data_IF_168974131465
#
_entry.id   IF_168974131465
#
_cell.length_a   1.000
_cell.length_b   1.000
_cell.length_c   1.000
_cell.angle_alpha   90.00
_cell.angle_beta   90.00
_cell.angle_gamma   90.00
#
_symmetry.space_group_name_H-M   'P 1'
#
loop_
_entity.id
_entity.type
_entity.pdbx_description
1 polymer ?
#
# COMPACT_ATOMS: atom_id res chain seq x y z
N UNK A 1 12.68 -0.81 5.64
CA UNK A 1 11.74 -2.31 5.27
C UNK A 1 10.65 -2.09 7.09
N UNK A 2 10.75 -2.04 7.98
CA UNK A 2 10.18 -1.92 8.83
C UNK A 2 9.56 -0.33 8.97
N UNK A 3 9.61 0.61 8.98
CA UNK A 3 9.32 1.88 9.02
C UNK A 3 8.17 2.20 8.21
N UNK A 4 8.40 1.89 7.04
CA UNK A 4 7.34 1.53 5.46
C UNK A 4 5.89 0.76 6.01
N UNK A 5 6.20 -0.39 6.63
CA UNK A 5 5.43 -0.83 7.10
C UNK A 5 4.55 -0.55 7.81
N UNK A 6 4.92 0.18 8.75
CA UNK A 6 4.68 0.65 10.10
C UNK A 6 3.64 1.89 9.43
N UNK A 7 4.17 2.96 8.21
CA UNK A 7 3.44 3.72 7.85
C UNK A 7 2.32 3.08 6.63
N UNK A 8 2.35 2.29 6.32
CA UNK A 8 1.27 1.10 5.47
C UNK A 8 -0.16 0.66 6.31
N UNK A 9 0.27 0.73 7.27
CA UNK A 9 -0.62 0.13 8.84
C UNK A 9 -1.43 1.79 9.14
N UNK A 10 -0.68 2.63 8.95
CA UNK A 10 -1.45 3.62 9.02
C UNK A 10 -1.84 4.94 7.87
N UNK A 11 -2.27 3.59 7.08
CA UNK A 11 -3.13 4.69 5.95
C UNK A 11 -4.23 4.60 5.96
N UNK A 12 -4.46 6.03 6.38
CA UNK A 12 -6.43 6.11 6.52
C UNK A 12 -6.62 6.53 5.10
N UNK A 13 -7.51 5.55 4.37
CA UNK A 13 -8.16 6.19 3.03
C UNK A 13 -9.15 6.71 3.52
N UNK A 14 -9.42 8.00 3.16
CA UNK A 14 -10.98 8.82 2.96
C UNK A 14 -12.31 7.69 2.73
N UNK A 15 -13.32 7.49 3.55
CA UNK A 15 -14.59 6.69 2.90
C UNK A 15 -14.85 6.43 1.51
N UNK A 16 -14.99 7.88 1.12
CA UNK A 16 -15.39 7.35 -1.08
C UNK A 16 -14.07 6.97 -1.32
N UNK A 17 -12.83 7.16 -1.37
CA UNK A 17 -11.97 6.30 -1.56
C UNK A 17 -11.93 4.66 -1.54
N UNK A 18 -12.30 4.37 -0.30
CA UNK A 18 -12.67 3.14 0.37
C UNK A 18 -13.39 2.55 -0.36
N UNK A 19 -15.11 2.79 -0.20
CA UNK A 19 -16.04 2.38 -1.31
C UNK A 19 -15.50 2.39 -2.88
N UNK A 20 -15.22 3.30 -3.61
CA UNK A 20 -14.54 2.97 -4.79
C UNK A 20 -13.44 2.12 -4.87
N UNK A 21 -12.15 1.72 -3.92
CA UNK A 21 -12.09 0.28 -4.45
C UNK A 21 -12.45 -0.31 -3.71
N UNK A 22 -13.57 -0.63 -3.78
CA UNK A 22 -14.49 -1.86 -2.62
C UNK A 22 -13.73 -2.34 -1.62
N UNK A 23 -13.24 -1.28 -0.75
CA UNK A 23 -12.28 -1.73 0.66
C UNK A 23 -13.36 -1.67 1.79
N UNK A 24 -13.70 -2.23 2.79
CA UNK A 24 -14.17 -1.76 4.37
C UNK A 24 -13.23 -1.47 5.07
N UNK A 25 -13.70 -0.93 5.98
CA UNK A 25 -13.51 0.04 7.41
C UNK A 25 -12.48 -0.45 7.76
N UNK A 26 -11.82 -1.45 7.54
CA UNK A 26 -10.90 -2.26 8.72
C UNK A 26 -10.22 -2.98 7.86
N UNK A 27 -9.89 -2.99 6.26
CA UNK A 27 -9.25 -3.81 5.39
C UNK A 27 -7.82 -4.07 5.52
N UNK A 28 -6.95 -3.02 6.44
CA UNK A 28 -5.72 -2.81 6.45
C UNK A 28 -5.42 -4.41 7.52
N UNK A 29 -6.23 -4.61 8.13
CA UNK A 29 -6.39 -5.60 9.24
C UNK A 29 -6.18 -6.83 8.51
N UNK A 30 -6.71 -6.89 7.40
CA UNK A 30 -7.13 -8.80 6.65
C UNK A 30 -5.84 -8.24 5.66
N UNK A 31 -4.75 -7.65 5.23
CA UNK A 31 -3.74 -7.45 4.71
C UNK A 31 -2.45 -8.81 5.58
N UNK A 32 -2.52 -9.82 4.78
CA UNK A 32 -0.52 -10.53 5.57
C UNK A 32 0.10 -9.28 5.86
N UNK A 33 0.91 -9.68 6.68
CA UNK A 33 2.44 -8.84 6.82
C UNK A 33 3.26 -9.37 5.69
N UNK A 34 3.01 -11.19 5.38
CA UNK A 34 3.98 -11.34 4.40
C UNK A 34 3.50 -11.18 2.73
N UNK A 35 2.73 -10.61 2.86
CA UNK A 35 1.97 -9.86 1.57
C UNK A 35 2.77 -8.79 1.18
N UNK A 36 2.21 -7.56 2.53
CA UNK A 36 3.21 -6.56 2.21
C UNK A 36 4.25 -6.38 2.64
N UNK A 37 4.89 -7.22 2.57
CA UNK A 37 7.05 -7.44 2.27
C UNK A 37 7.25 -8.14 1.36
N UNK A 38 6.20 -8.67 0.63
CA UNK A 38 6.45 -9.24 -1.00
C UNK A 38 6.37 -8.05 -1.97
N UNK A 39 4.92 -7.08 -1.76
CA UNK A 39 4.20 -5.69 -2.65
C UNK A 39 5.66 -5.15 -2.27
N UNK A 40 6.30 -4.46 -0.86
CA UNK A 40 7.48 -3.83 -0.78
C UNK A 40 8.68 -3.62 -1.69
N UNK A 41 8.89 -5.14 -1.18
CA UNK A 41 9.72 -6.21 -1.94
C UNK A 41 10.05 -5.77 -3.63
N UNK A 42 8.65 -5.82 -4.28
CA UNK A 42 8.52 -5.77 -5.53
C UNK A 42 8.63 -4.59 -5.89
N UNK A 43 7.95 -3.58 -5.41
CA UNK A 43 7.80 -2.03 -5.38
C UNK A 43 9.18 -1.32 -5.39
N UNK A 44 10.24 -1.92 -4.49
CA UNK A 44 11.79 -1.48 -4.55
C UNK A 44 12.31 -1.54 -5.66
N UNK A 45 12.14 -3.42 -6.31
CA UNK A 45 13.03 -3.04 -7.63
C UNK A 45 12.42 -3.06 -8.73
N UNK A 46 11.43 -2.26 -8.78
CA UNK A 46 10.55 -1.46 -9.87
C UNK A 46 10.68 -0.23 -9.76
N UNK A 47 11.52 0.44 -7.96
CA UNK A 47 11.19 2.08 -7.66
C UNK A 47 11.38 2.83 -9.09
N UNK A 48 12.46 3.00 -10.50
CA UNK A 48 12.68 3.29 -11.31
C UNK A 48 11.28 3.72 -12.14
N UNK A 49 10.79 2.52 -12.16
CA UNK A 49 9.16 2.59 -13.44
C UNK A 49 8.10 3.30 -12.38
N UNK A 50 7.81 2.81 -11.18
CA UNK A 50 7.18 3.72 -10.67
C UNK A 50 7.25 5.52 -10.52
N UNK A 51 8.76 5.64 -9.79
CA UNK A 51 8.77 7.34 -10.25
C UNK A 51 8.15 7.79 -11.33
N UNK A 52 8.62 7.15 -12.39
CA UNK A 52 7.99 7.40 -13.53
C UNK A 52 6.45 7.60 -13.98
N UNK A 53 5.82 6.35 -13.87
CA UNK A 53 4.50 6.64 -13.31
C UNK A 53 3.92 7.47 -13.05
N UNK A 54 4.42 7.98 -11.57
CA UNK A 54 4.24 9.07 -10.96
C UNK A 54 4.08 10.63 -11.52
N UNK A 55 5.42 10.92 -12.54
CA UNK A 55 5.55 12.22 -12.97
C UNK A 55 4.46 12.23 -14.30
N UNK A 56 3.46 11.55 -14.34
CA UNK A 56 2.14 11.46 -15.43
C UNK A 56 0.81 11.71 -14.15
#
# INVERSE_FOLDING_TARGET
>A
MAEVMERLERVQLPPHVREQLGLDKDWQRKVPRDFLERVLKTASKYEHVLRELSKR
#
